data_IF_097183569574
#
_entry.id   IF_097183569574
#
_cell.length_a   1.000
_cell.length_b   1.000
_cell.length_c   1.000
_cell.angle_alpha   90.00
_cell.angle_beta   90.00
_cell.angle_gamma   90.00
#
_symmetry.space_group_name_H-M   'P 1'
#
loop_
_entity.id
_entity.type
_entity.pdbx_description
1 polymer ?
#
# COMPACT_ATOMS: atom_id res chain seq x y z
N UNK A 1 13.59 -2.36 -14.94
CA UNK A 1 11.79 -1.91 -15.09
C UNK A 1 11.41 -0.60 -14.01
N UNK A 2 10.31 -0.42 -15.08
CA UNK A 2 9.90 0.76 -14.28
C UNK A 2 9.30 0.96 -13.00
N UNK A 3 9.67 1.99 -12.22
CA UNK A 3 9.22 2.11 -10.61
C UNK A 3 7.84 1.92 -10.66
N UNK A 4 7.00 1.59 -9.88
CA UNK A 4 5.40 1.35 -9.90
C UNK A 4 5.02 3.05 -9.34
N UNK A 5 3.81 3.65 -9.83
CA UNK A 5 3.07 4.77 -9.65
C UNK A 5 2.55 4.92 -8.87
N UNK A 6 1.62 3.29 -8.61
CA UNK A 6 0.33 3.02 -7.86
C UNK A 6 1.35 1.53 -6.88
N UNK A 7 0.75 1.99 -6.01
CA UNK A 7 0.93 0.58 -5.30
C UNK A 7 -0.66 0.22 -4.53
N UNK A 8 -0.86 -0.95 -5.49
CA UNK A 8 -2.85 -1.06 -5.18
C UNK A 8 -2.64 -2.66 -4.51
N UNK A 9 -3.40 -2.83 -3.01
CA UNK A 9 -3.46 -3.88 -2.88
C UNK A 9 -4.84 -4.32 -2.50
N UNK A 10 -5.31 -5.79 -2.69
CA UNK A 10 -6.49 -5.99 -3.07
C UNK A 10 -6.98 -7.35 -1.96
N UNK A 11 -8.05 -6.98 -1.29
CA UNK A 11 -8.49 -7.83 -1.02
C UNK A 11 -9.79 -8.62 -0.75
N UNK A 12 -10.21 -9.43 -0.59
CA UNK A 12 -11.27 -10.36 -0.67
C UNK A 12 -12.80 -9.90 -0.30
N UNK A 13 -13.04 -8.58 0.22
CA UNK A 13 -13.88 -8.01 0.96
C UNK A 13 -13.62 -6.41 1.03
N UNK A 14 -14.61 -5.90 0.84
CA UNK A 14 -14.51 -4.25 0.86
C UNK A 14 -13.98 -3.82 2.33
N UNK A 15 -13.16 -2.54 2.27
CA UNK A 15 -12.33 -2.00 3.23
C UNK A 15 -13.31 -0.83 4.00
N UNK A 16 -12.52 -0.72 5.21
CA UNK A 16 -13.67 0.60 5.76
C UNK A 16 -11.99 1.14 5.87
N UNK A 17 -12.14 2.33 4.82
CA UNK A 17 -10.57 3.17 4.48
C UNK A 17 -10.28 3.96 5.42
N UNK A 18 -11.16 4.73 6.40
CA UNK A 18 -10.92 5.11 7.69
C UNK A 18 -10.38 4.92 8.61
N UNK A 19 -10.65 3.07 8.72
CA UNK A 19 -9.97 2.88 9.80
C UNK A 19 -8.81 1.44 9.58
N UNK A 20 -8.32 1.63 8.13
CA UNK A 20 -7.18 0.92 7.50
C UNK A 20 -6.04 2.35 7.50
N UNK A 21 -4.85 1.35 7.15
CA UNK A 21 -3.56 2.10 6.84
C UNK A 21 -2.14 1.07 6.09
N UNK A 22 -1.74 2.04 5.17
CA UNK A 22 -0.70 1.65 4.45
C UNK A 22 0.53 2.52 5.02
N UNK A 23 1.80 1.87 4.82
CA UNK A 23 3.35 2.13 5.33
C UNK A 23 3.84 1.30 4.27
N UNK A 24 4.92 2.45 3.73
CA UNK A 24 6.17 2.08 2.91
C UNK A 24 7.46 2.42 3.15
N UNK A 25 8.28 1.25 3.77
CA UNK A 25 9.56 1.54 4.09
C UNK A 25 10.35 1.54 2.92
N UNK A 26 11.55 2.12 2.83
CA UNK A 26 12.27 2.30 1.69
C UNK A 26 13.41 1.58 1.81
N UNK A 27 14.72 1.00 1.28
CA UNK A 27 15.67 0.18 0.63
C UNK A 27 16.70 1.13 2.08
N UNK A 28 16.29 2.18 2.39
CA UNK A 28 17.06 2.95 3.02
C UNK A 28 16.80 2.96 4.70
N UNK A 29 15.13 2.13 4.69
CA UNK A 29 14.97 2.12 5.91
C UNK A 29 14.14 2.95 6.46
N UNK A 30 14.04 4.66 6.13
CA UNK A 30 13.29 5.23 5.98
C UNK A 30 11.62 5.21 5.23
N UNK A 31 10.81 5.58 5.64
CA UNK A 31 9.25 5.85 5.03
C UNK A 31 9.32 6.47 3.96
N UNK A 32 9.28 5.88 3.48
CA UNK A 32 8.98 6.46 1.50
C UNK A 32 7.93 7.34 1.84
N UNK A 33 7.58 8.65 1.10
CA UNK A 33 6.54 9.09 1.33
C UNK A 33 5.26 9.32 0.56
N UNK A 34 4.16 8.55 0.71
CA UNK A 34 3.33 8.29 0.11
C UNK A 34 2.23 9.28 0.29
N UNK A 35 1.00 9.35 -0.80
CA UNK A 35 0.11 9.82 -0.54
C UNK A 35 -0.82 8.41 0.39
N UNK A 36 -2.17 9.75 1.37
CA UNK A 36 -2.85 8.78 2.10
C UNK A 36 -3.07 7.79 1.39
N UNK A 37 -3.89 6.42 1.98
CA UNK A 37 -4.62 5.28 1.39
C UNK A 37 -5.66 5.92 1.22
N UNK A 38 -6.71 5.29 0.13
CA UNK A 38 -7.48 5.63 -0.34
C UNK A 38 -8.00 4.53 -1.66
N UNK A 39 -9.76 4.50 -1.51
CA UNK A 39 -10.13 3.18 -2.41
C UNK A 39 -9.89 3.23 -3.87
N UNK A 40 -10.05 2.39 -4.43
CA UNK A 40 -9.83 3.06 -6.10
C UNK A 40 -11.20 2.85 -6.57
N UNK A 41 -11.37 3.58 -7.10
CA UNK A 41 -12.72 4.40 -7.72
C UNK A 41 -13.83 2.62 -8.34
N UNK A 42 -14.76 2.74 -7.91
CA UNK A 42 -15.64 1.99 -8.20
C UNK A 42 -15.06 0.43 -7.92
N UNK A 43 -14.35 0.17 -6.57
CA UNK A 43 -14.01 -1.15 -6.12
C UNK A 43 -13.47 -0.91 -4.77
N UNK A 44 -14.20 -1.19 -4.01
CA UNK A 44 -14.02 -1.10 -2.48
C UNK A 44 -13.14 -2.04 -1.77
N UNK A 45 -12.93 -3.05 -2.55
CA UNK A 45 -12.08 -4.16 -2.28
C UNK A 45 -10.41 -3.87 -2.35
N UNK A 46 -10.17 -2.77 -2.96
CA UNK A 46 -8.66 -1.80 -3.61
C UNK A 46 -8.57 -0.84 -2.95
N UNK A 47 -7.05 -0.90 -2.02
CA UNK A 47 -6.46 0.36 -1.30
C UNK A 47 -5.42 0.37 -2.23
N UNK A 48 -5.41 1.68 -2.76
CA UNK A 48 -4.17 2.18 -3.61
C UNK A 48 -3.74 3.42 -2.27
N UNK A 49 -1.96 3.44 -2.60
CA UNK A 49 -1.29 4.46 -2.21
C UNK A 49 -0.49 4.96 -3.34
N UNK A 50 0.35 6.06 -3.75
CA UNK A 50 1.06 6.82 -4.30
C UNK A 50 2.28 7.59 -3.89
N UNK A 51 3.74 7.14 -4.17
CA UNK A 51 4.23 7.58 -3.79
C UNK A 51 4.81 8.44 -4.57
N UNK A 52 4.72 9.69 -3.61
CA UNK A 52 4.54 11.22 -3.64
C UNK A 52 5.97 11.47 -5.10
N UNK A 53 6.83 10.56 -4.95
CA UNK A 53 7.86 10.64 -5.97
C UNK A 53 8.67 9.05 -6.34
N UNK A 54 9.08 9.36 -7.74
CA UNK A 54 9.60 8.16 -8.17
C UNK A 54 10.56 7.10 -7.30
N UNK A 55 9.84 5.82 -7.05
CA UNK A 55 11.01 5.04 -6.47
C UNK A 55 12.18 4.74 -6.94
N UNK A 56 13.11 4.78 -6.21
CA UNK A 56 14.55 4.36 -6.40
C UNK A 56 14.76 2.95 -6.68
N UNK A 57 15.56 2.63 -7.11
CA UNK A 57 15.75 1.12 -7.18
C UNK A 57 16.57 0.64 -5.44
N UNK A 58 15.67 -0.30 -5.22
CA UNK A 58 16.02 -1.11 -4.13
C UNK A 58 14.57 -1.62 -3.77
N UNK A 59 14.90 -2.53 -1.88
CA UNK A 59 14.08 -3.57 -1.73
C UNK A 59 12.89 -2.05 -0.55
N UNK A 60 11.46 -2.60 -0.90
CA UNK A 60 10.69 -1.81 0.09
C UNK A 60 9.82 -2.65 0.61
N UNK A 61 9.58 -2.40 1.44
CA UNK A 61 8.57 -3.26 2.54
C UNK A 61 7.37 -2.51 2.80
N UNK A 62 6.38 -2.88 3.07
CA UNK A 62 4.66 -2.40 2.66
C UNK A 62 3.95 -3.36 4.23
N UNK A 63 4.01 -2.42 4.42
CA UNK A 63 3.57 -2.90 6.27
C UNK A 63 1.83 -2.28 6.30
N UNK A 64 0.64 -3.16 6.50
CA UNK A 64 -0.49 -2.42 6.19
C UNK A 64 -1.35 -3.27 7.09
N UNK A 65 -2.54 -2.58 7.54
CA UNK A 65 -3.79 -3.17 8.53
C UNK A 65 -4.91 -2.51 7.55
N UNK A 66 -6.02 -3.63 8.08
CA UNK A 66 -7.40 -3.16 7.11
C UNK A 66 -8.54 -3.44 8.20
N UNK A 67 -9.42 -3.10 8.30
CA UNK A 67 -10.73 -3.67 9.08
C UNK A 67 -11.68 -3.51 7.53
N UNK A 68 -11.78 -5.30 7.03
CA UNK A 68 -12.80 -5.29 6.32
C UNK A 68 -14.25 -4.91 6.88
N UNK A 69 -15.09 -5.11 5.92
CA UNK A 69 -16.77 -4.32 5.82
C UNK A 69 -17.14 -5.37 6.75
N UNK A 70 -16.78 -6.63 6.34
CA UNK A 70 -17.69 -7.96 7.21
C UNK A 70 -17.23 -7.69 8.77
N UNK A 71 -16.34 -7.13 9.45
CA UNK A 71 -16.20 -6.08 10.90
C UNK A 71 -14.75 -6.97 11.04
N UNK A 72 -13.87 -7.84 10.38
CA UNK A 72 -12.89 -8.57 10.62
C UNK A 72 -11.55 -7.67 10.46
N UNK A 73 -10.61 -7.34 11.43
CA UNK A 73 -9.52 -6.53 11.08
C UNK A 73 -8.56 -7.84 10.88
N UNK A 74 -7.55 -7.36 9.51
CA UNK A 74 -6.57 -8.41 9.51
C UNK A 74 -5.52 -7.23 8.98
N UNK A 75 -4.12 -7.54 8.81
CA UNK A 75 -2.91 -6.68 8.98
C UNK A 75 -1.89 -7.98 8.36
N UNK A 76 -0.49 -7.49 7.53
CA UNK A 76 0.58 -8.03 7.29
C UNK A 76 1.90 -7.41 6.63
N UNK A 77 2.43 -8.08 6.20
CA UNK A 77 3.56 -7.30 6.07
C UNK A 77 4.11 -8.03 4.52
N UNK A 78 4.63 -7.15 3.22
CA UNK A 78 5.56 -8.27 2.02
C UNK A 78 6.50 -7.03 1.55
N UNK A 79 7.45 -7.25 1.04
CA UNK A 79 8.47 -6.80 0.01
C UNK A 79 8.47 -6.86 -1.02
N UNK A 80 9.08 -5.85 -1.68
CA UNK A 80 8.87 -5.79 -3.49
C UNK A 80 10.29 -5.25 -3.51
N UNK A 81 10.76 -5.51 -4.38
CA UNK A 81 12.19 -4.90 -5.38
C UNK A 81 12.30 -3.92 -6.50
N UNK A 82 12.28 -2.67 -6.76
CA UNK A 82 12.17 -1.53 -7.55
C UNK A 82 13.49 -1.88 -8.24
N UNK A 83 13.62 -2.71 -9.47
CA UNK A 83 14.91 -3.01 -10.49
C UNK A 83 15.30 -1.37 -11.07
N UNK A 84 16.69 -1.53 -11.25
CA UNK A 84 17.11 -0.41 -12.46
C UNK A 84 16.66 -0.39 -13.52
#
# INVERSE_FOLDING_TARGET
MAAPTDITLKFSEGVEIGLSGVKVTGPDGHAAPTSEPSLVEGDDTQVRVRPSQPLQPGTYQVDWHVLAKDGHPTHGTYKFTVGP
#
